data_IF_346866841497
#
_entry.id   IF_346866841497
#
_cell.length_a   1.000
_cell.length_b   1.000
_cell.length_c   1.000
_cell.angle_alpha   90.00
_cell.angle_beta   90.00
_cell.angle_gamma   90.00
#
_symmetry.space_group_name_H-M   'P 1'
#
loop_
_entity.id
_entity.type
_entity.pdbx_description
1 polymer ?
#
# COMPACT_ATOMS: atom_id res chain seq x y z
N UNK A 1 -15.51 24.37 -0.36
CA UNK A 1 -14.74 23.08 -0.54
C UNK A 1 -15.45 22.05 -0.60
N UNK A 2 -16.39 21.68 0.49
CA UNK A 2 -17.13 20.74 0.64
C UNK A 2 -18.73 21.01 -0.22
N UNK A 3 -19.33 21.99 0.11
CA UNK A 3 -20.51 22.83 -1.12
C UNK A 3 -20.07 22.33 -2.79
N UNK A 4 -19.11 21.85 -2.84
CA UNK A 4 -18.44 22.15 -4.23
C UNK A 4 -18.14 20.20 -4.10
N UNK A 5 -18.20 19.60 -3.52
CA UNK A 5 -17.56 18.49 -3.83
C UNK A 5 -16.18 18.43 -4.20
N UNK A 6 -14.99 18.67 -3.74
CA UNK A 6 -14.28 18.92 -4.11
C UNK A 6 -12.60 18.02 -2.96
N UNK A 7 -11.87 17.13 -3.11
CA UNK A 7 -11.62 16.49 -2.21
C UNK A 7 -12.20 15.53 -1.15
N UNK A 8 -13.19 14.54 -1.99
CA UNK A 8 -13.83 14.04 -1.38
C UNK A 8 -13.04 12.51 -0.92
N UNK A 9 -12.34 12.32 -1.62
CA UNK A 9 -11.75 10.61 -1.28
C UNK A 9 -10.17 11.38 -0.50
N UNK A 10 -10.04 10.14 0.14
CA UNK A 10 -8.65 10.55 0.89
C UNK A 10 -7.49 10.71 0.04
N UNK A 11 -6.93 11.80 0.37
CA UNK A 11 -5.32 11.81 -0.14
C UNK A 11 -5.43 12.56 -1.38
N UNK A 12 -6.75 12.91 -1.84
CA UNK A 12 -6.89 13.68 -3.33
C UNK A 12 -5.73 15.26 -3.14
N UNK A 13 -6.32 15.98 -2.35
CA UNK A 13 -5.62 17.28 -1.93
C UNK A 13 -4.24 16.89 -1.57
N UNK A 14 -3.55 16.17 -1.34
CA UNK A 14 -2.04 15.58 -0.71
C UNK A 14 -1.65 15.41 -2.33
N UNK A 15 -1.69 14.37 -3.06
CA UNK A 15 -1.42 13.54 -4.29
C UNK A 15 -1.40 14.89 -5.23
N UNK A 16 -2.79 16.03 -5.14
CA UNK A 16 -2.42 17.19 -5.67
C UNK A 16 -1.24 17.96 -5.41
N UNK A 17 -1.05 18.03 -4.55
CA UNK A 17 0.31 18.87 -3.97
C UNK A 17 1.26 18.14 -4.30
N UNK A 18 1.52 16.92 -4.48
CA UNK A 18 2.79 16.35 -5.22
C UNK A 18 3.06 16.42 -6.64
N UNK A 19 1.74 16.63 -7.06
CA UNK A 19 1.70 16.92 -9.08
C UNK A 19 2.14 17.93 -9.10
N UNK A 20 1.60 18.92 -8.15
CA UNK A 20 1.85 20.28 -8.52
C UNK A 20 3.35 21.21 -8.46
N UNK A 21 4.19 20.08 -7.37
CA UNK A 21 5.51 20.13 -7.11
C UNK A 21 6.36 19.65 -8.54
N UNK A 22 5.81 18.82 -8.61
CA UNK A 22 6.45 17.95 -9.83
C UNK A 22 6.47 18.74 -11.03
N UNK A 23 5.35 19.69 -11.40
CA UNK A 23 5.47 20.58 -12.59
C UNK A 23 6.17 21.56 -12.26
N UNK A 24 6.15 22.46 -10.93
CA UNK A 24 7.12 23.21 -10.55
C UNK A 24 8.06 23.54 -10.67
N UNK A 25 8.79 22.03 -10.19
CA UNK A 25 10.17 21.55 -10.31
C UNK A 25 10.78 21.51 -11.46
N UNK A 26 10.08 21.32 -12.81
CA UNK A 26 10.30 21.48 -14.33
C UNK A 26 10.60 22.64 -14.74
N UNK A 27 9.77 23.59 -14.65
CA UNK A 27 9.73 25.24 -14.72
C UNK A 27 10.66 25.70 -13.78
N UNK A 28 11.04 25.39 -12.42
CA UNK A 28 12.28 25.94 -11.69
C UNK A 28 13.91 25.56 -12.32
N UNK A 29 13.61 24.68 -12.98
CA UNK A 29 14.82 24.46 -13.71
C UNK A 29 14.91 24.97 -14.94
N UNK A 30 14.19 24.81 -15.72
CA UNK A 30 14.20 25.43 -16.52
C UNK A 30 14.64 27.07 -16.63
N UNK A 31 14.16 27.66 -15.96
CA UNK A 31 13.90 28.92 -15.09
C UNK A 31 15.24 29.69 -14.89
N UNK A 32 16.05 28.23 -13.78
CA UNK A 32 17.25 28.91 -13.56
C UNK A 32 18.19 28.68 -15.00
N UNK A 33 18.12 27.70 -15.57
CA UNK A 33 18.83 27.51 -17.16
C UNK A 33 18.66 28.46 -18.02
N UNK A 34 17.51 29.03 -17.69
CA UNK A 34 17.52 30.67 -19.34
C UNK A 34 18.36 31.35 -18.74
N UNK A 35 18.31 31.44 -17.20
CA UNK A 35 18.88 32.45 -16.72
C UNK A 35 20.61 32.35 -16.36
N UNK A 36 20.86 31.43 -16.64
CA UNK A 36 22.23 31.10 -16.71
C UNK A 36 23.05 31.13 -17.88
N UNK A 37 22.16 31.05 -18.81
CA UNK A 37 22.76 30.54 -20.42
C UNK A 37 21.71 30.92 -21.01
N UNK A 38 20.87 31.99 -21.31
CA UNK A 38 20.12 32.23 -22.33
C UNK A 38 19.89 31.61 -23.68
N UNK A 39 21.98 32.15 -24.42
CA UNK A 39 21.91 31.61 -25.77
C UNK A 39 22.08 30.62 -26.32
N UNK A 40 22.04 29.48 -25.01
CA UNK A 40 22.32 28.09 -25.50
C UNK A 40 21.05 27.01 -24.67
N UNK A 41 20.22 27.50 -24.01
CA UNK A 41 18.66 27.07 -23.46
C UNK A 41 18.38 26.78 -24.17
N UNK A 42 17.53 25.06 -23.75
CA UNK A 42 17.03 24.49 -24.44
C UNK A 42 15.76 23.97 -23.00
N UNK A 43 14.56 23.59 -23.51
CA UNK A 43 13.87 23.39 -22.66
C UNK A 43 13.69 21.91 -22.46
N UNK A 44 14.09 21.50 -21.77
CA UNK A 44 13.50 20.08 -21.67
C UNK A 44 12.41 19.23 -22.34
N UNK A 45 12.47 18.12 -23.28
CA UNK A 45 11.96 17.90 -24.11
C UNK A 45 10.81 17.02 -23.15
N UNK A 46 9.35 16.99 -23.43
CA UNK A 46 7.91 16.65 -22.86
C UNK A 46 7.66 15.19 -22.38
N UNK A 47 8.91 14.48 -23.52
CA UNK A 47 8.57 12.59 -23.12
C UNK A 47 9.57 13.02 -21.66
N UNK A 48 10.72 13.27 -21.31
CA UNK A 48 11.98 13.37 -20.22
C UNK A 48 10.82 13.57 -19.20
N UNK A 49 10.13 15.06 -19.28
CA UNK A 49 9.22 15.31 -18.56
C UNK A 49 8.19 14.50 -18.01
N UNK A 50 7.64 13.92 -18.85
CA UNK A 50 6.76 13.27 -18.59
C UNK A 50 7.18 11.53 -17.87
N UNK A 51 8.25 11.10 -18.33
CA UNK A 51 9.27 10.18 -17.64
C UNK A 51 9.83 10.27 -16.53
N UNK A 52 10.22 12.00 -15.92
CA UNK A 52 10.09 11.94 -14.95
C UNK A 52 8.67 12.11 -13.60
N UNK A 53 9.14 11.16 -12.54
CA UNK A 53 8.10 11.56 -11.29
C UNK A 53 9.18 12.11 -10.23
N UNK A 54 8.33 12.21 -8.74
CA UNK A 54 8.66 12.90 -7.86
C UNK A 54 9.35 11.76 -6.91
N UNK A 55 10.46 12.14 -6.41
CA UNK A 55 11.50 11.31 -5.50
C UNK A 55 10.97 11.41 -4.02
N UNK A 56 10.46 9.98 -3.69
CA UNK A 56 10.20 10.57 -2.30
C UNK A 56 10.77 9.58 -1.28
N UNK A 57 11.23 10.13 -0.35
CA UNK A 57 12.44 8.90 1.07
C UNK A 57 11.15 8.93 1.87
N UNK A 58 10.51 8.18 1.93
CA UNK A 58 9.65 7.79 2.93
C UNK A 58 10.28 6.81 4.47
N UNK A 59 9.89 7.45 5.18
CA UNK A 59 10.38 6.90 6.55
C UNK A 59 9.53 6.03 7.26
N UNK A 60 9.10 6.20 8.53
CA UNK A 60 8.63 5.10 9.87
C UNK A 60 7.40 6.12 9.85
N UNK A 61 7.03 7.25 9.64
CA UNK A 61 6.15 8.18 9.93
C UNK A 61 4.86 7.47 9.61
N UNK A 62 4.53 6.39 8.37
CA UNK A 62 3.49 6.04 7.87
C UNK A 62 3.04 4.28 8.19
N UNK A 63 4.01 3.90 8.62
CA UNK A 63 3.56 2.80 9.59
C UNK A 63 2.45 2.66 10.66
N UNK A 64 2.72 4.01 11.78
CA UNK A 64 1.72 3.89 12.33
C UNK A 64 -0.03 4.39 12.21
N UNK A 65 -0.04 5.27 10.87
CA UNK A 65 -0.92 5.20 10.03
C UNK A 65 -1.92 3.55 9.69
N UNK A 66 -0.99 3.18 9.23
CA UNK A 66 -2.07 1.69 9.05
C UNK A 66 -2.62 0.74 9.90
N UNK A 67 -1.91 1.32 11.39
CA UNK A 67 -2.64 0.41 12.54
C UNK A 67 -3.71 1.73 13.10
N UNK A 68 -3.79 2.47 12.97
CA UNK A 68 -4.66 3.41 13.38
C UNK A 68 -5.61 3.57 12.51
N UNK A 69 -5.52 3.84 11.63
CA UNK A 69 -6.61 3.88 10.34
C UNK A 69 -7.37 2.17 9.84
N UNK A 70 -7.48 1.41 10.79
CA UNK A 70 -8.15 -0.13 10.68
C UNK A 70 -8.98 0.23 9.30
N UNK A 71 -10.16 0.32 9.61
CA UNK A 71 -11.34 1.15 8.76
C UNK A 71 -11.00 1.11 7.10
N UNK A 72 -10.26 2.25 7.41
CA UNK A 72 -9.81 3.21 6.02
C UNK A 72 -9.12 2.02 4.90
N UNK A 73 -7.96 1.26 5.92
CA UNK A 73 -7.27 0.35 5.15
C UNK A 73 -8.11 -0.72 4.71
N UNK A 74 -9.20 -1.41 5.87
CA UNK A 74 -10.10 -2.27 5.12
C UNK A 74 -10.96 -2.19 3.45
N UNK A 75 -11.15 -0.60 3.83
CA UNK A 75 -12.20 0.34 2.85
C UNK A 75 -11.38 -0.26 1.21
N UNK A 76 -10.04 0.30 1.31
CA UNK A 76 -8.97 0.10 0.79
C UNK A 76 -8.63 -1.18 -0.19
N UNK A 77 -8.29 -2.11 0.80
CA UNK A 77 -7.91 -3.53 0.77
C UNK A 77 -9.60 -4.41 -0.11
N UNK A 78 -10.57 -3.81 0.47
CA UNK A 78 -11.84 -4.80 -0.06
C UNK A 78 -12.09 -3.95 -1.66
N UNK A 79 -11.92 -2.55 -1.53
CA UNK A 79 -12.10 -2.03 -3.27
C UNK A 79 -10.81 -2.51 -3.93
N UNK A 80 -10.07 -2.67 -3.72
CA UNK A 80 -8.63 -3.29 -4.80
C UNK A 80 -9.51 -4.83 -5.14
N UNK A 81 -9.60 -5.55 -3.67
CA UNK A 81 -10.11 -6.72 -4.28
C UNK A 81 -11.44 -7.23 -4.79
N UNK A 82 -12.30 -6.26 -4.59
CA UNK A 82 -13.61 -6.31 -5.34
C UNK A 82 -13.27 -6.04 -6.93
N UNK A 83 -12.56 -4.84 -7.18
CA UNK A 83 -12.37 -4.58 -8.35
C UNK A 83 -11.29 -5.49 -9.17
N UNK A 84 -10.38 -6.41 -8.53
CA UNK A 84 -10.19 -7.82 -9.33
C UNK A 84 -10.79 -8.82 -9.71
N UNK A 85 -12.37 -9.10 -8.63
CA UNK A 85 -13.04 -9.81 -8.56
C UNK A 85 -13.99 -9.67 -9.90
N UNK A 86 -14.11 -8.35 -9.90
CA UNK A 86 -15.11 -8.31 -11.14
C UNK A 86 -14.83 -8.21 -12.30
N UNK A 87 -13.39 -7.91 -12.71
CA UNK A 87 -12.49 -8.18 -13.74
C UNK A 87 -12.47 -9.24 -13.78
N UNK A 88 -11.69 -10.22 -12.73
CA UNK A 88 -11.93 -11.74 -13.26
C UNK A 88 -13.20 -11.98 -13.85
N UNK A 89 -14.36 -11.56 -13.35
CA UNK A 89 -15.91 -11.88 -14.00
C UNK A 89 -16.34 -11.59 -15.26
N UNK A 90 -15.31 -10.85 -16.04
CA UNK A 90 -15.37 -10.63 -16.91
C UNK A 90 -15.54 -12.01 -18.49
N UNK A 91 -16.45 -12.18 -19.05
CA UNK A 91 -16.88 -13.44 -19.68
C UNK A 91 -15.97 -13.52 -20.98
N UNK A 92 -15.71 -12.36 -21.71
CA UNK A 92 -14.81 -12.45 -22.83
C UNK A 92 -14.07 -10.97 -23.08
N UNK A 93 -12.49 -11.00 -23.32
CA UNK A 93 -11.89 -9.80 -23.16
C UNK A 93 -12.06 -9.39 -24.74
N UNK A 94 -11.78 -7.72 -24.66
CA UNK A 94 -11.79 -7.70 -26.05
C UNK A 94 -10.46 -7.64 -26.90
N UNK A 95 -10.22 -7.90 -27.75
CA UNK A 95 -9.26 -7.37 -28.77
C UNK A 95 -8.01 -6.17 -28.20
N UNK A 96 -8.58 -4.76 -28.27
CA UNK A 96 -8.40 -3.56 -27.62
C UNK A 96 -7.68 -3.79 -26.16
N UNK A 97 -8.31 -4.52 -25.74
CA UNK A 97 -7.81 -4.84 -23.98
C UNK A 97 -6.60 -5.28 -23.93
N UNK A 98 -6.78 -6.60 -24.90
CA UNK A 98 -5.25 -7.21 -25.02
C UNK A 98 -4.36 -6.81 -25.16
N UNK A 99 -4.79 -5.88 -26.28
CA UNK A 99 -3.50 -5.02 -26.93
C UNK A 99 -3.01 -4.41 -25.98
N UNK A 100 -3.91 -3.56 -25.41
CA UNK A 100 -3.26 -2.82 -24.86
C UNK A 100 -2.41 -3.13 -23.18
N UNK A 101 -3.16 -4.18 -23.03
CA UNK A 101 -2.62 -5.19 -21.78
C UNK A 101 -0.74 -5.26 -22.19
N UNK A 102 -0.34 -6.21 -23.29
CA UNK A 102 0.26 -6.37 -23.73
C UNK A 102 1.30 -4.95 -23.79
N UNK A 103 0.83 -4.27 -24.34
CA UNK A 103 1.87 -2.49 -24.28
C UNK A 103 2.01 -2.23 -22.87
N UNK A 104 0.96 -2.38 -21.70
CA UNK A 104 1.43 -1.90 -20.48
C UNK A 104 2.31 -3.17 -19.91
N UNK A 105 2.17 -4.16 -20.33
CA UNK A 105 3.54 -5.31 -19.70
C UNK A 105 4.71 -5.02 -20.16
N UNK A 106 4.67 -4.46 -21.66
CA UNK A 106 6.14 -4.35 -22.04
C UNK A 106 6.50 -2.71 -21.36
N UNK A 107 6.01 -1.94 -21.26
CA UNK A 107 6.23 -0.79 -20.28
C UNK A 107 6.32 -1.24 -18.92
N UNK A 108 5.91 -2.39 -18.41
CA UNK A 108 6.70 -2.76 -17.56
C UNK A 108 7.87 -3.47 -16.98
N UNK A 109 8.04 -4.38 -18.50
CA UNK A 109 8.99 -4.99 -18.81
C UNK A 109 10.24 -3.92 -18.92
N UNK A 110 10.53 -2.62 -19.48
CA UNK A 110 11.03 -1.81 -19.44
C UNK A 110 11.29 -0.85 -18.07
N UNK A 111 10.49 -0.66 -17.37
CA UNK A 111 10.53 0.10 -16.05
C UNK A 111 11.20 -1.00 -14.88
N UNK A 112 11.21 -1.97 -15.19
CA UNK A 112 12.07 -2.70 -13.82
C UNK A 112 13.42 -2.82 -14.97
N UNK A 113 13.81 -2.40 -16.11
CA UNK A 113 15.30 -2.55 -16.27
C UNK A 113 15.94 -1.10 -16.29
N UNK A 114 14.85 0.04 -15.86
CA UNK A 114 15.35 1.16 -15.62
C UNK A 114 15.07 1.60 -14.01
N UNK A 115 15.06 0.34 -13.35
CA UNK A 115 14.91 0.42 -11.72
C UNK A 115 16.52 -0.23 -11.13
N UNK A 116 17.72 0.71 -10.89
CA UNK A 116 18.84 0.65 -9.98
C UNK A 116 18.38 0.33 -8.80
N UNK A 117 18.94 -0.16 -7.84
CA UNK A 117 18.30 -0.97 -6.43
C UNK A 117 19.96 -1.00 -5.75
N UNK A 118 20.25 -0.47 -4.72
CA UNK A 118 21.76 -0.86 -4.33
C UNK A 118 21.59 -2.19 -2.92
N UNK A 119 20.10 -2.07 -3.09
CA UNK A 119 19.67 -3.46 -1.74
C UNK A 119 20.04 -5.01 -2.70
N UNK A 120 20.35 -5.14 -2.22
CA UNK A 120 20.91 -7.36 -2.55
C UNK A 120 19.71 -8.03 -2.63
N UNK A 121 18.40 -7.94 -1.47
CA UNK A 121 17.44 -8.45 -1.54
C UNK A 121 16.15 -8.14 -2.47
N UNK A 122 16.77 -6.95 -2.74
CA UNK A 122 15.41 -5.78 -3.73
C UNK A 122 15.98 -6.31 -4.84
N UNK A 123 17.32 -6.52 -5.70
CA UNK A 123 17.96 -6.89 -6.70
C UNK A 123 17.64 -8.11 -6.98
N UNK A 124 17.62 -9.30 -6.04
CA UNK A 124 17.30 -10.77 -6.47
C UNK A 124 15.44 -10.43 -6.67
N UNK A 125 14.63 -9.98 -5.99
CA UNK A 125 13.38 -9.99 -6.03
C UNK A 125 13.20 -9.32 -7.64
N UNK A 126 13.54 -7.94 -7.98
CA UNK A 126 13.54 -7.87 -9.49
C UNK A 126 13.98 -8.78 -10.62
N UNK A 127 15.31 -9.42 -9.72
CA UNK A 127 15.61 -10.30 -11.44
C UNK A 127 14.52 -11.24 -11.59
N UNK A 128 14.16 -11.76 -10.46
CA UNK A 128 13.03 -13.15 -10.59
C UNK A 128 11.93 -12.23 -11.19
N UNK A 129 11.58 -11.26 -10.75
CA UNK A 129 10.44 -10.87 -11.47
C UNK A 129 10.26 -9.70 -12.93
N UNK A 130 11.71 -9.86 -13.03
CA UNK A 130 11.89 -9.66 -14.76
C UNK A 130 11.50 -11.21 -15.52
N UNK A 131 12.16 -12.03 -14.94
CA UNK A 131 12.05 -13.22 -15.99
C UNK A 131 10.13 -13.84 -15.36
N UNK A 132 9.50 -13.62 -14.39
CA UNK A 132 8.40 -13.37 -14.18
C UNK A 132 7.17 -12.87 -15.44
N UNK A 133 7.79 -11.40 -15.40
CA UNK A 133 6.77 -10.81 -16.49
C UNK A 133 7.64 -11.46 -18.02
N UNK A 134 8.60 -12.26 -18.06
CA UNK A 134 8.64 -13.11 -19.50
C UNK A 134 8.22 -14.06 -19.84
N UNK A 135 7.64 -14.90 -18.47
CA UNK A 135 6.37 -15.80 -18.09
C UNK A 135 5.13 -15.37 -18.46
N UNK A 136 4.55 -14.28 -17.61
CA UNK A 136 3.42 -13.48 -18.50
C UNK A 136 3.21 -13.38 -19.92
N UNK A 137 4.36 -12.69 -20.55
CA UNK A 137 3.56 -12.46 -21.70
C UNK A 137 3.95 -13.77 -22.52
N UNK A 138 4.45 -15.11 -22.43
CA UNK A 138 4.06 -16.24 -23.19
C UNK A 138 2.70 -16.47 -22.84
N UNK A 139 2.63 -16.48 -21.08
CA UNK A 139 1.15 -16.85 -20.62
C UNK A 139 -0.15 -16.30 -21.30
N UNK A 140 -0.14 -15.06 -21.50
CA UNK A 140 -1.21 -14.10 -22.19
C UNK A 140 -1.11 -14.48 -24.02
N UNK A 141 0.22 -14.92 -24.74
CA UNK A 141 -0.38 -15.30 -26.40
C UNK A 141 -0.72 -16.71 -26.57
N UNK A 142 -1.00 -17.49 -25.20
CA UNK A 142 -1.01 -18.71 -25.52
C UNK A 142 -2.68 -18.93 -24.82
N UNK A 143 -3.35 -17.84 -23.81
CA UNK A 143 -5.18 -17.60 -23.77
C UNK A 143 -5.69 -18.01 -24.78
N UNK A 144 -7.47 -18.03 -24.83
CA UNK A 144 -8.24 -17.88 -25.08
C UNK A 144 -8.98 -16.70 -24.72
N UNK A 145 -9.92 -15.94 -25.40
CA UNK A 145 -10.51 -15.06 -25.40
C UNK A 145 -11.64 -14.33 -23.81
N UNK A 146 -11.82 -16.22 -23.85
CA UNK A 146 -12.93 -16.50 -22.77
C UNK A 146 -12.50 -16.43 -21.36
N UNK A 147 -13.33 -15.56 -20.09
CA UNK A 147 -12.13 -15.74 -18.38
C UNK A 147 -10.95 -15.48 -19.02
N UNK A 148 -10.52 -14.74 -19.90
CA UNK A 148 -8.99 -14.48 -19.62
C UNK A 148 -8.44 -14.13 -18.85
N UNK A 149 -8.84 -12.76 -18.14
CA UNK A 149 -8.74 -12.34 -16.65
C UNK A 149 -8.12 -13.38 -15.70
N UNK A 150 -9.29 -13.92 -15.29
CA UNK A 150 -9.41 -15.40 -14.33
C UNK A 150 -8.56 -16.08 -14.70
N UNK A 151 -8.37 -16.51 -15.74
CA UNK A 151 -7.39 -17.79 -16.08
C UNK A 151 -5.84 -17.10 -16.05
N UNK A 152 -5.36 -16.25 -16.24
CA UNK A 152 -4.47 -15.95 -16.22
C UNK A 152 -4.16 -15.73 -15.10
N UNK A 153 -5.01 -15.21 -13.97
CA UNK A 153 -4.60 -14.40 -12.59
C UNK A 153 -4.85 -15.99 -11.86
N UNK A 154 -4.90 -17.00 -12.04
CA UNK A 154 -5.55 -18.30 -11.54
C UNK A 154 -4.15 -18.86 -11.78
N UNK A 155 -3.68 -18.69 -13.18
CA UNK A 155 -2.62 -18.95 -13.70
C UNK A 155 -1.18 -18.76 -12.64
N UNK A 156 -1.00 -17.35 -12.82
CA UNK A 156 0.01 -16.47 -11.85
C UNK A 156 -0.16 -17.16 -10.25
N UNK A 157 -1.27 -17.13 -9.99
CA UNK A 157 -1.61 -17.48 -8.28
C UNK A 157 -0.58 -19.48 -8.24
N UNK A 158 -0.33 -19.97 -9.07
CA UNK A 158 0.36 -20.94 -8.69
C UNK A 158 1.74 -20.75 -9.63
N UNK A 159 1.73 -19.99 -10.43
CA UNK A 159 3.02 -19.89 -10.97
C UNK A 159 4.59 -18.98 -10.70
N UNK A 160 3.66 -17.75 -10.47
CA UNK A 160 4.46 -16.53 -9.76
C UNK A 160 4.63 -16.05 -8.26
N UNK A 161 5.83 -15.55 -8.15
CA UNK A 161 6.07 -15.25 -6.47
C UNK A 161 5.05 -14.16 -6.51
N UNK A 162 4.32 -13.39 -5.20
CA UNK A 162 3.63 -12.49 -4.51
C UNK A 162 3.73 -11.30 -5.40
N UNK A 163 4.86 -10.95 -5.59
CA UNK A 163 5.52 -9.65 -6.08
C UNK A 163 5.17 -9.79 -7.86
N UNK A 164 5.16 -10.83 -8.26
CA UNK A 164 4.64 -11.00 -9.59
C UNK A 164 2.92 -11.08 -10.00
N UNK A 165 2.57 -11.80 -8.78
CA UNK A 165 1.21 -11.73 -8.64
C UNK A 165 0.17 -10.13 -8.73
N UNK A 166 1.15 -9.40 -7.69
CA UNK A 166 0.81 -8.11 -7.16
C UNK A 166 0.94 -7.22 -8.64
N UNK A 167 1.86 -7.35 -9.37
CA UNK A 167 2.30 -6.71 -10.07
C UNK A 167 1.52 -6.81 -11.45
N UNK A 168 0.91 -8.48 -11.62
CA UNK A 168 -0.04 -8.42 -12.66
C UNK A 168 -0.88 -7.74 -12.83
N UNK A 169 -1.67 -8.41 -10.72
CA UNK A 169 -3.41 -7.52 -10.65
C UNK A 169 -2.94 -6.08 -11.34
N UNK A 170 -2.29 -5.02 -10.18
CA UNK A 170 -2.23 -4.06 -10.73
C UNK A 170 -2.80 -3.81 -12.40
N UNK A 171 -1.82 -4.55 -13.33
CA UNK A 171 -1.60 -4.45 -14.45
C UNK A 171 -2.99 -4.74 -15.14
N UNK A 172 -4.05 -5.67 -14.59
CA UNK A 172 -5.33 -6.42 -15.11
C UNK A 172 -6.69 -5.10 -14.56
N UNK A 173 -6.06 -4.69 -12.95
CA UNK A 173 -6.89 -3.38 -12.73
C UNK A 173 -6.83 -2.38 -14.19
N UNK A 174 -5.22 -2.11 -14.03
CA UNK A 174 -5.57 -0.84 -15.20
C UNK A 174 -6.31 -1.00 -16.33
N UNK A 175 -5.91 -1.92 -16.76
CA UNK A 175 -6.63 -2.12 -18.69
C UNK A 175 -7.98 -2.12 -18.24
N UNK A 176 -9.07 -2.36 -17.31
CA UNK A 176 -10.40 -1.97 -16.67
C UNK A 176 -11.07 -1.20 -16.33
N UNK A 177 -10.60 0.61 -16.77
CA UNK A 177 -11.01 1.71 -15.61
C UNK A 177 -12.45 1.46 -15.90
N UNK A 178 -13.41 1.23 -17.10
CA UNK A 178 -14.78 1.21 -16.89
C UNK A 178 -15.68 0.16 -16.21
N UNK A 179 -14.82 -0.90 -15.26
CA UNK A 179 -15.12 -1.98 -14.64
C UNK A 179 -14.67 -1.01 -13.25
N UNK A 180 -13.61 -0.63 -12.68
CA UNK A 180 -13.10 -0.75 -11.82
C UNK A 180 -13.01 0.87 -10.99
N UNK A 181 -13.23 1.93 -12.08
CA UNK A 181 -13.41 3.02 -11.36
C UNK A 181 -14.11 3.35 -10.30
N UNK A 182 -15.28 2.89 -10.81
CA UNK A 182 -16.31 3.67 -9.63
C UNK A 182 -16.03 2.54 -7.87
N UNK A 183 -15.16 1.77 -7.35
CA UNK A 183 -14.19 1.65 -6.48
C UNK A 183 -13.49 2.16 -5.59
N UNK A 184 -13.36 3.61 -6.41
CA UNK A 184 -12.68 4.56 -5.76
C UNK A 184 -13.20 5.62 -4.77
N UNK A 185 -14.78 5.25 -5.14
CA UNK A 185 -15.81 5.87 -4.18
C UNK A 185 -15.91 5.36 -2.90
N UNK A 186 -15.36 3.78 -2.88
CA UNK A 186 -15.57 2.97 -1.68
C UNK A 186 -14.34 3.47 -0.44
N UNK A 187 -13.29 3.72 -1.35
CA UNK A 187 -12.17 3.95 -0.29
C UNK A 187 -12.07 5.09 1.30
N UNK A 188 -13.13 5.87 1.73
CA UNK A 188 -13.18 6.25 2.25
C UNK A 188 -13.66 5.87 3.40
N UNK A 189 -13.71 6.28 4.81
CA UNK A 189 -14.17 5.90 6.01
C UNK A 189 -14.05 7.27 7.08
N UNK A 190 -15.30 6.67 7.87
CA UNK A 190 -15.58 7.62 9.22
C UNK A 190 -14.53 7.21 10.24
N UNK A 191 -14.03 6.38 10.59
CA UNK A 191 -13.08 5.74 11.27
C UNK A 191 -13.45 5.94 12.85
N UNK A 192 -15.04 5.52 12.79
CA UNK A 192 -15.53 5.93 14.19
C UNK A 192 -15.65 4.04 14.35
N UNK A 193 -14.72 4.27 15.68
CA UNK A 193 -14.82 3.27 16.63
C UNK A 193 -15.99 2.86 18.11
N UNK A 194 -16.73 2.19 18.29
CA UNK A 194 -17.32 1.75 19.09
C UNK A 194 -16.97 1.06 20.34
N UNK A 195 -17.80 1.18 21.06
CA UNK A 195 -17.98 -0.42 22.63
C UNK A 195 -19.57 -0.77 22.64
N UNK A 196 -19.71 -1.58 22.19
CA UNK A 196 -21.63 -2.52 22.64
C UNK A 196 -20.93 -2.85 23.93
N UNK A 197 -21.41 -2.44 24.87
CA UNK A 197 -21.39 -2.48 26.49
C UNK A 197 -21.63 -3.52 27.35
N UNK A 198 -22.91 -4.13 26.32
CA UNK A 198 -23.98 -4.85 26.92
C UNK A 198 -23.73 -6.08 26.10
N UNK A 199 -22.46 -6.08 25.24
CA UNK A 199 -22.07 -7.19 24.94
C UNK A 199 -21.10 -8.24 26.09
N UNK A 200 -22.02 -9.53 26.22
CA UNK A 200 -21.38 -10.52 27.02
C UNK A 200 -19.70 -10.70 26.44
N UNK A 201 -18.92 -10.84 27.59
CA UNK A 201 -17.21 -10.87 27.36
C UNK A 201 -17.24 -12.95 26.67
N UNK A 202 -18.01 -13.39 26.44
CA UNK A 202 -17.85 -14.35 25.52
C UNK A 202 -17.53 -14.29 24.57
N UNK A 203 -18.53 -13.22 24.27
CA UNK A 203 -18.89 -13.09 22.60
C UNK A 203 -17.50 -12.03 22.16
N UNK A 204 -17.05 -11.51 23.20
CA UNK A 204 -15.09 -11.12 22.90
C UNK A 204 -14.36 -12.28 22.37
N UNK A 205 -14.56 -13.46 23.31
CA UNK A 205 -13.53 -14.27 23.51
C UNK A 205 -13.46 -15.05 22.02
N UNK A 206 -15.21 -15.01 21.21
CA UNK A 206 -15.34 -15.32 19.69
C UNK A 206 -15.27 -14.94 19.14
N UNK A 207 -14.74 -13.75 19.08
CA UNK A 207 -14.28 -12.68 17.85
C UNK A 207 -13.25 -12.71 17.84
N UNK A 208 -11.84 -12.96 18.64
CA UNK A 208 -10.92 -13.09 19.34
C UNK A 208 -10.09 -14.61 18.72
N UNK A 209 -10.78 -15.45 18.64
CA UNK A 209 -11.07 -17.04 18.02
C UNK A 209 -10.91 -17.03 17.02
N UNK A 210 -12.59 -16.29 16.38
CA UNK A 210 -12.02 -16.21 15.16
C UNK A 210 -11.71 -15.16 14.23
N UNK A 211 -11.36 -13.60 14.34
CA UNK A 211 -10.99 -12.71 13.51
C UNK A 211 -9.53 -12.54 14.25
N UNK A 212 -8.94 -12.67 15.26
CA UNK A 212 -7.56 -12.35 15.58
C UNK A 212 -7.18 -14.03 15.99
N UNK A 213 -7.47 -14.90 15.28
CA UNK A 213 -6.67 -16.02 15.32
C UNK A 213 -5.40 -16.47 15.10
N UNK A 214 -4.90 -15.45 13.98
CA UNK A 214 -2.97 -15.03 13.88
C UNK A 214 -2.53 -14.75 14.76
N UNK A 215 -3.01 -14.33 15.80
CA UNK A 215 -3.02 -13.61 17.03
C UNK A 215 -2.28 -14.79 17.98
N UNK A 216 -3.34 -15.72 18.46
CA UNK A 216 -3.23 -17.24 18.50
C UNK A 216 -1.66 -17.97 18.42
N UNK A 217 -1.75 -18.17 17.08
CA UNK A 217 -0.92 -18.76 16.04
C UNK A 217 0.97 -18.34 16.19
N UNK A 218 0.62 -16.56 16.87
CA UNK A 218 1.90 -16.22 16.68
C UNK A 218 2.69 -16.98 18.29
N UNK A 219 4.18 -16.93 18.19
CA UNK A 219 4.66 -17.14 19.51
C UNK A 219 5.22 -16.10 20.28
N UNK A 220 4.32 -15.40 20.98
CA UNK A 220 5.15 -13.93 21.83
C UNK A 220 5.65 -14.20 22.98
N UNK A 221 5.82 -15.00 23.47
CA UNK A 221 6.59 -15.53 24.59
C UNK A 221 8.19 -15.70 24.44
N UNK A 222 8.57 -15.78 23.17
CA UNK A 222 10.07 -15.46 22.56
C UNK A 222 10.63 -14.09 22.93
N UNK A 223 11.95 -14.31 23.66
CA UNK A 223 12.37 -12.54 24.28
C UNK A 223 12.25 -11.70 22.92
N UNK A 224 12.76 -11.92 21.33
CA UNK A 224 12.73 -11.02 20.62
C UNK A 224 11.08 -10.68 20.02
N UNK A 225 10.01 -11.29 20.88
CA UNK A 225 8.69 -11.05 20.06
C UNK A 225 8.27 -9.57 20.74
N UNK A 226 8.97 -8.98 21.55
CA UNK A 226 8.35 -7.28 21.78
C UNK A 226 10.55 -6.74 22.35
N UNK A 227 11.00 -7.10 20.95
CA UNK A 227 12.55 -6.22 21.18
C UNK A 227 11.78 -4.95 20.82
N UNK A 228 11.03 -4.49 20.34
CA UNK A 228 10.89 -3.26 19.86
C UNK A 228 9.48 -2.31 20.30
N UNK A 229 9.49 -0.83 20.77
CA UNK A 229 8.70 -0.12 20.84
C UNK A 229 8.26 0.93 19.83
N UNK A 230 7.56 1.47 19.78
CA UNK A 230 7.20 2.59 18.64
C UNK A 230 6.64 3.74 19.79
N UNK A 231 7.01 5.06 19.27
CA UNK A 231 6.99 6.02 20.23
C UNK A 231 7.11 7.36 18.86
N UNK A 232 6.74 8.71 19.94
CA UNK A 232 6.93 9.72 19.14
C UNK A 232 7.47 10.76 19.48
N UNK A 233 8.58 11.60 18.86
CA UNK A 233 9.28 11.96 18.84
C UNK A 233 9.13 13.11 18.99
N UNK A 234 9.12 14.42 20.34
CA UNK A 234 9.21 15.44 20.69
C UNK A 234 9.84 16.48 19.37
N UNK A 235 10.66 16.57 19.10
CA UNK A 235 11.75 17.39 18.23
C UNK A 235 11.01 17.41 16.88
N UNK A 236 10.60 16.35 16.64
CA UNK A 236 9.99 15.97 14.70
C UNK A 236 8.69 15.94 14.91
N UNK A 237 8.26 15.71 15.57
CA UNK A 237 6.53 14.71 15.89
C UNK A 237 5.87 13.83 14.80
N UNK A 238 7.62 12.87 15.24
CA UNK A 238 7.66 11.97 13.62
C UNK A 238 7.75 10.23 14.75
N UNK A 239 7.06 9.41 14.17
CA UNK A 239 6.88 8.01 14.73
C UNK A 239 8.00 7.54 14.84
N UNK A 240 9.06 6.91 15.39
CA UNK A 240 10.10 6.53 15.80
C UNK A 240 10.38 4.96 16.03
N UNK A 241 11.18 4.19 15.95
CA UNK A 241 11.20 2.43 16.37
C UNK A 241 12.12 2.56 17.26
N UNK A 242 11.88 2.40 18.49
CA UNK A 242 13.34 1.72 19.74
C UNK A 242 13.53 0.53 20.28
N UNK A 243 14.35 0.10 20.15
CA UNK A 243 14.81 -1.26 20.71
C UNK A 243 14.57 -1.06 22.47
N UNK A 244 13.62 -1.94 23.00
CA UNK A 244 13.07 -1.82 24.67
C UNK A 244 13.70 -1.98 25.37
N UNK A 245 15.20 -2.76 25.22
CA UNK A 245 16.28 -3.75 25.81
C UNK A 245 17.84 -2.91 26.03
N UNK A 246 17.97 -1.53 25.20
CA UNK A 246 19.17 -1.07 24.71
C UNK A 246 18.96 0.40 24.55
N UNK A 247 17.37 1.12 24.39
CA UNK A 247 16.98 2.35 24.21
C UNK A 247 15.98 2.93 25.65
N UNK A 248 16.38 4.34 26.19
CA UNK A 248 15.15 4.27 26.84
C UNK A 248 14.17 5.34 26.15
N UNK A 249 12.92 5.35 26.88
CA UNK A 249 11.83 5.43 25.99
C UNK A 249 10.69 4.86 25.71
N UNK A 250 10.61 3.71 26.37
CA UNK A 250 9.51 2.28 26.45
C UNK A 250 8.56 2.67 27.47
N UNK A 251 8.90 3.63 28.40
CA UNK A 251 7.30 4.59 28.85
C UNK A 251 6.93 5.14 27.95
N UNK A 252 7.44 5.69 26.99
CA UNK A 252 6.11 6.76 25.88
C UNK A 252 6.18 5.74 24.75
N UNK A 253 6.08 3.94 25.09
CA UNK A 253 5.18 3.61 23.77
C UNK A 253 4.01 4.28 22.83
N UNK A 254 4.29 4.29 22.03
CA UNK A 254 2.54 3.94 21.51
C UNK A 254 1.76 2.38 21.40
N UNK A 255 0.58 2.64 21.77
CA UNK A 255 -0.31 1.57 21.76
C UNK A 255 -0.16 0.63 20.66
N UNK A 256 0.83 0.51 19.61
CA UNK A 256 0.49 -0.08 18.29
C UNK A 256 1.01 -1.42 18.37
N UNK A 257 1.30 -2.34 19.53
CA UNK A 257 1.15 -3.68 19.46
C UNK A 257 0.14 -4.23 19.82
N UNK A 258 -0.82 -4.66 18.32
CA UNK A 258 -2.26 -5.42 18.37
C UNK A 258 -1.76 -6.52 18.82
N UNK A 259 -1.07 -7.31 18.20
CA UNK A 259 -1.35 -8.94 18.56
C UNK A 259 -0.92 -8.82 20.17
N UNK A 260 0.48 -8.38 20.67
CA UNK A 260 0.54 -8.28 22.44
C UNK A 260 -1.07 -8.18 22.98
N UNK A 261 -1.71 -7.09 22.56
CA UNK A 261 -2.28 -6.21 23.40
C UNK A 261 -3.85 -7.26 23.42
N UNK A 262 -4.10 -7.91 22.04
CA UNK A 262 -5.13 -9.06 21.92
C UNK A 262 -4.70 -10.17 22.56
N UNK A 263 -3.65 -10.58 23.04
CA UNK A 263 -2.95 -11.42 23.41
C UNK A 263 -3.03 -11.82 24.62
N UNK A 264 -2.50 -10.84 25.39
CA UNK A 264 -3.06 -10.54 26.68
C UNK A 264 -4.25 -10.30 27.45
N UNK A 265 -4.84 -9.22 26.47
CA UNK A 265 -6.75 -9.12 26.83
C UNK A 265 -7.30 -11.02 26.79
N UNK A 266 -6.90 -11.88 25.39
CA UNK A 266 -7.14 -13.39 25.68
C UNK A 266 -7.02 -14.34 26.80
N UNK A 267 -5.74 -14.09 27.70
CA UNK A 267 -5.36 -14.58 28.13
C UNK A 267 -5.93 -14.07 29.71
N UNK A 268 -6.13 -12.99 30.13
CA UNK A 268 -6.88 -12.40 31.14
C UNK A 268 -8.37 -12.91 31.25
N UNK A 269 -8.72 -12.77 29.92
CA UNK A 269 -10.06 -13.25 30.47
C UNK A 269 -10.48 -14.78 30.41
N UNK A 270 -9.54 -15.50 30.07
CA UNK A 270 -9.55 -17.03 29.80
C UNK A 270 -9.24 -17.33 31.95
N UNK A 271 -8.19 -17.10 31.96
CA UNK A 271 -7.15 -16.61 33.52
C UNK A 271 -8.16 -16.57 34.31
N UNK A 272 -9.02 -15.71 34.52
CA UNK A 272 -9.63 -15.06 35.59
C UNK A 272 -10.66 -16.31 35.92
N UNK A 273 -11.66 -16.62 36.57
CA UNK A 273 -12.81 -17.19 37.36
C UNK A 273 -13.97 -16.41 36.55
N UNK A 274 -13.98 -15.39 36.03
CA UNK A 274 -14.46 -14.60 35.21
C UNK A 274 -16.39 -15.42 34.85
N UNK A 275 -17.20 -15.10 35.17
CA UNK A 275 -18.42 -15.40 34.40
C UNK A 275 -19.10 -15.06 33.23
N UNK A 276 -17.58 -15.43 32.26
CA UNK A 276 -17.61 -14.94 31.10
C UNK A 276 -19.36 -15.03 30.37
N UNK A 277 -20.02 -15.60 30.30
CA UNK A 277 -21.54 -15.27 30.18
C UNK A 277 -22.60 -14.63 30.57
N UNK A 278 -21.87 -14.44 31.77
CA UNK A 278 -23.03 -13.67 32.22
C UNK A 278 -22.61 -12.21 32.20
N UNK A 279 -21.18 -11.83 32.40
CA UNK A 279 -20.28 -10.36 32.96
C UNK A 279 -20.73 -9.42 31.16
N UNK A 280 -21.00 -8.35 31.29
CA UNK A 280 -21.44 -7.77 29.61
C UNK A 280 -19.62 -7.04 30.39
N UNK A 281 -19.23 -6.72 28.99
CA UNK A 281 -18.27 -5.56 28.51
C UNK A 281 -17.76 -4.80 29.49
N UNK A 282 -19.30 -3.83 29.82
CA UNK A 282 -18.85 -2.91 30.82
C UNK A 282 -18.91 -2.81 31.95
N UNK A 283 -19.24 -4.17 32.63
CA UNK A 283 -18.77 -4.44 33.90
C UNK A 283 -17.29 -4.81 34.21
N UNK A 284 -16.59 -5.43 33.31
CA UNK A 284 -15.60 -5.91 33.08
C UNK A 284 -14.42 -4.62 32.73
N UNK A 285 -14.62 -3.61 32.13
CA UNK A 285 -14.21 -2.30 31.90
C UNK A 285 -14.10 -1.36 33.24
N UNK A 286 -14.86 -1.72 34.19
CA UNK A 286 -15.14 -0.76 35.54
C UNK A 286 -13.75 -1.62 36.38
N UNK A 287 -13.73 -2.66 35.79
CA UNK A 287 -12.67 -3.24 36.97
C UNK A 287 -11.22 -3.35 35.82
N UNK A 288 -11.25 -3.41 34.51
CA UNK A 288 -9.86 -3.76 33.88
C UNK A 288 -9.78 -3.01 32.31
N UNK A 289 -9.91 -1.27 32.77
CA UNK A 289 -10.33 -0.22 32.56
C UNK A 289 -8.87 0.36 31.15
N UNK A 290 -7.81 -0.82 31.21
CA UNK A 290 -6.82 -0.62 30.27
C UNK A 290 -7.24 -1.51 28.97
N UNK A 291 -8.53 -2.71 29.29
CA UNK A 291 -8.66 -3.30 28.14
C UNK A 291 -9.62 -2.20 26.77
N UNK A 292 -9.85 -0.98 27.48
CA UNK A 292 -10.69 -0.51 26.77
C UNK A 292 -10.75 -0.01 25.00
N UNK A 293 -9.53 0.52 24.71
CA UNK A 293 -9.30 0.46 23.30
C UNK A 293 -8.94 -0.89 22.24
N UNK A 294 -8.51 -1.59 23.26
CA UNK A 294 -8.27 -3.12 22.79
C UNK A 294 -10.21 -3.79 22.35
N UNK A 295 -10.61 -3.62 23.37
CA UNK A 295 -12.24 -4.33 23.08
C UNK A 295 -12.62 -3.58 22.51
N UNK A 296 -12.57 -2.17 22.00
CA UNK A 296 -13.16 -1.15 20.89
C UNK A 296 -12.73 -1.81 19.97
N UNK A 297 -11.80 -1.52 19.49
CA UNK A 297 -11.24 -2.26 18.43
C UNK A 297 -11.49 -3.77 17.79
N UNK A 298 -11.89 -4.30 18.59
CA UNK A 298 -11.94 -5.84 18.58
C UNK A 298 -13.43 -5.66 18.14
N UNK A 299 -14.34 -5.38 18.91
CA UNK A 299 -15.45 -5.25 18.04
C UNK A 299 -16.02 -4.34 16.96
N UNK A 300 -15.11 -3.11 16.87
CA UNK A 300 -15.05 -2.78 15.57
C UNK A 300 -14.67 -2.89 14.43
N UNK A 301 -14.51 -3.72 14.57
CA UNK A 301 -12.92 -4.23 13.49
C UNK A 301 -13.81 -6.27 12.99
N UNK A 302 -14.53 -6.13 13.70
CA UNK A 302 -15.21 -7.81 13.75
C UNK A 302 -15.59 -8.19 12.50
N UNK A 303 -16.65 -7.26 11.28
CA UNK A 303 -16.81 -7.35 10.21
C UNK A 303 -16.11 -6.94 9.37
N UNK A 304 -14.46 -6.37 9.54
CA UNK A 304 -14.15 -5.52 8.31
C UNK A 304 -12.67 -6.84 8.11
N UNK A 305 -12.53 -7.56 7.03
CA UNK A 305 -11.32 -8.15 6.84
C UNK A 305 -10.30 -8.40 6.39
N UNK A 306 -9.93 -6.92 5.95
CA UNK A 306 -8.20 -6.60 6.10
C UNK A 306 -7.70 -5.21 6.88
N UNK A 307 -8.77 -5.04 8.32
CA UNK A 307 -8.44 -4.17 8.97
C UNK A 307 -7.04 -4.18 9.71
N UNK A 308 -6.70 -4.99 9.79
CA UNK A 308 -5.46 -5.52 10.74
C UNK A 308 -3.56 -6.07 9.79
N UNK A 309 -3.30 -5.46 10.72
CA UNK A 309 -1.72 -6.14 10.20
C UNK A 309 -1.25 -7.25 10.81
N UNK A 310 -1.68 -8.61 9.88
CA UNK A 310 -1.46 -9.65 10.92
C UNK A 310 -0.26 -10.13 11.25
N UNK A 311 0.95 -9.25 11.96
CA UNK A 311 2.11 -9.39 12.13
C UNK A 311 2.42 -8.89 13.39
N UNK A 312 3.43 -9.13 13.93
CA UNK A 312 4.10 -8.65 15.34
C UNK A 312 4.88 -7.45 14.89
N UNK A 313 4.27 -6.01 14.87
CA UNK A 313 5.27 -5.09 14.76
C UNK A 313 6.20 -4.63 16.14
N UNK A 314 5.88 -5.36 17.12
CA UNK A 314 7.07 -4.73 17.99
C UNK A 314 8.28 -6.14 18.12
N UNK A 315 8.35 -7.47 17.20
CA UNK A 315 9.36 -8.45 16.61
C UNK A 315 10.62 -7.49 16.51
N UNK A 316 11.88 -8.52 17.24
CA UNK A 316 13.21 -7.95 16.83
C UNK A 316 13.51 -7.66 14.69
N UNK A 317 12.42 -8.89 14.65
CA UNK A 317 13.20 -8.58 12.91
C UNK A 317 11.94 -8.02 11.84
N UNK A 318 10.89 -7.43 12.44
CA UNK A 318 9.93 -6.46 11.93
C UNK A 318 10.80 -5.52 11.11
N UNK A 319 10.12 -5.17 9.73
CA UNK A 319 10.68 -4.51 8.86
C UNK A 319 9.91 -3.17 8.41
N UNK A 320 9.41 -2.28 8.88
CA UNK A 320 8.43 -0.99 9.08
C UNK A 320 8.15 -0.72 7.11
N UNK A 321 9.64 -1.02 6.79
CA UNK A 321 9.24 -0.97 4.99
C UNK A 321 8.37 -1.84 4.54
N UNK A 322 7.87 -2.95 4.65
CA UNK A 322 7.13 -3.34 4.19
C UNK A 322 5.19 -2.82 4.47
N UNK A 323 5.24 -2.39 5.71
CA UNK A 323 4.13 -1.92 5.35
C UNK A 323 3.72 -0.61 4.89
N UNK A 324 5.12 0.26 4.82
CA UNK A 324 5.07 1.66 3.97
C UNK A 324 4.44 1.33 2.50
N UNK A 325 5.57 0.04 2.04
CA UNK A 325 5.61 -0.47 0.34
C UNK A 325 3.84 -0.39 0.27
N UNK A 326 3.10 -0.99 1.42
CA UNK A 326 1.24 -1.68 1.05
C UNK A 326 0.73 -0.16 1.05
N UNK A 327 0.74 1.16 1.95
CA UNK A 327 0.65 2.35 1.64
C UNK A 327 0.87 2.73 0.79
N UNK A 328 2.12 2.96 0.31
CA UNK A 328 2.39 3.83 -0.91
C UNK A 328 1.97 2.93 -2.30
N UNK A 329 2.01 1.91 -2.66
CA UNK A 329 1.56 1.27 -3.66
C UNK A 329 -0.19 1.68 -3.46
N UNK A 330 -1.05 2.08 -2.83
CA UNK A 330 -2.11 2.34 -3.02
C UNK A 330 -2.42 3.98 -3.47
N UNK A 331 -0.94 4.75 -3.61
CA UNK A 331 -1.02 6.10 -4.17
C UNK A 331 -0.32 6.07 -5.54
N UNK A 332 0.15 4.46 -6.04
CA UNK A 332 0.44 4.84 -7.54
C UNK A 332 1.89 4.64 -7.52
N UNK A 333 2.39 4.69 -6.33
CA UNK A 333 4.11 4.53 -5.84
C UNK A 333 4.86 3.46 -6.51
N UNK A 334 5.82 3.52 -7.15
CA UNK A 334 6.81 2.54 -7.79
C UNK A 334 8.14 2.89 -7.25
N UNK A 335 9.09 1.92 -8.09
CA UNK A 335 10.58 1.95 -7.74
C UNK A 335 10.59 2.30 -6.05
N UNK A 336 10.14 0.98 -5.31
CA UNK A 336 10.61 1.17 -3.92
C UNK A 336 11.88 -0.11 -3.83
N UNK A 337 12.92 1.04 -3.68
CA UNK A 337 13.84 0.89 -3.10
C UNK A 337 14.46 1.29 -1.64
N UNK A 338 14.61 -0.06 -1.12
CA UNK A 338 15.15 0.17 0.38
C UNK A 338 16.50 0.78 0.28
N UNK A 339 16.85 1.40 1.88
CA UNK A 339 17.84 2.16 2.13
C UNK A 339 18.79 1.69 3.36
N UNK A 340 17.72 1.25 4.19
CA UNK A 340 17.47 0.28 5.50
C UNK A 340 16.21 -0.31 5.70
N UNK A 341 16.28 -0.78 6.75
CA UNK A 341 14.55 -1.22 6.94
C UNK A 341 13.49 -0.46 8.20
N UNK A 342 14.11 0.76 7.73
CA UNK A 342 13.41 1.64 8.50
C UNK A 342 13.12 3.05 7.43
N UNK A 343 13.29 2.91 6.26
CA UNK A 343 13.21 4.13 5.23
C UNK A 343 13.48 3.49 4.07
N UNK A 344 12.39 3.67 2.94
CA UNK A 344 12.54 3.69 1.56
C UNK A 344 12.74 4.65 0.74
N UNK A 345 12.99 4.60 -0.68
CA UNK A 345 13.12 5.47 -1.64
C UNK A 345 11.39 5.06 -2.39
N UNK A 346 11.00 5.86 -3.26
CA UNK A 346 9.73 5.76 -3.76
C UNK A 346 9.68 6.94 -5.29
N UNK A 347 9.11 6.12 -6.34
CA UNK A 347 8.74 7.52 -7.24
C UNK A 347 7.29 7.52 -6.99
N UNK A 348 6.46 8.54 -7.33
CA UNK A 348 5.41 9.14 -7.53
C UNK A 348 5.09 10.13 -9.01
N UNK A 349 3.57 9.66 -9.61
CA UNK A 349 3.60 10.43 -11.03
C UNK A 349 4.79 10.56 -12.32
N UNK A 350 5.04 8.99 -11.84
CA UNK A 350 6.11 9.21 -13.60
C UNK A 350 5.28 8.63 -14.35
N UNK A 351 5.34 8.91 -15.59
CA UNK A 351 4.28 9.01 -16.47
C UNK A 351 2.92 9.67 -16.55
N UNK A 352 3.33 10.73 -15.79
CA UNK A 352 2.57 11.41 -15.60
C UNK A 352 2.40 12.64 -16.32
N UNK A 353 0.72 12.83 -16.75
CA UNK A 353 0.61 13.67 -18.39
C UNK A 353 1.59 15.37 -17.33
N UNK A 354 1.27 16.39 -18.33
CA UNK A 354 1.96 17.37 -18.19
C UNK A 354 0.82 18.55 -17.77
N UNK A 355 1.31 19.67 -17.38
CA UNK A 355 -0.15 20.07 -16.98
C UNK A 355 -0.92 20.82 -18.10
N UNK A 356 0.11 20.85 -19.02
CA UNK A 356 -0.36 21.38 -20.38
C UNK A 356 -1.35 20.26 -21.02
N UNK A 357 -1.56 19.25 -20.90
CA UNK A 357 -2.17 18.21 -21.55
C UNK A 357 -3.18 17.33 -20.41
N UNK A 358 -3.39 17.80 -19.23
CA UNK A 358 -4.30 17.53 -18.55
C UNK A 358 -5.97 18.09 -19.30
N UNK A 359 -6.71 17.20 -20.15
CA UNK A 359 -7.68 17.41 -20.74
C UNK A 359 -8.45 16.00 -19.91
N UNK A 360 -9.98 16.71 -20.04
CA UNK A 360 -10.82 15.46 -19.75
C UNK A 360 -10.72 14.13 -20.43
N UNK A 361 -10.51 14.16 -21.58
CA UNK A 361 -10.72 12.87 -22.51
C UNK A 361 -8.99 12.77 -23.01
N UNK A 362 -7.89 13.27 -22.04
CA UNK A 362 -6.67 12.96 -22.67
C UNK A 362 -6.27 11.14 -22.62
N UNK A 363 -5.03 11.10 -23.57
CA UNK A 363 -5.12 9.25 -23.19
C UNK A 363 -4.61 9.05 -21.97
N UNK A 364 -5.25 8.08 -21.35
CA UNK A 364 -4.67 7.06 -20.46
C UNK A 364 -2.96 7.31 -19.92
N UNK A 365 -2.63 7.09 -18.62
CA UNK A 365 -1.18 6.98 -19.01
C UNK A 365 -1.07 6.28 -17.53
N UNK A 366 0.39 5.83 -17.65
CA UNK A 366 0.67 4.34 -17.14
C UNK A 366 2.00 5.06 -15.41
N UNK A 367 1.80 4.34 -14.46
CA UNK A 367 2.94 4.81 -13.66
C UNK A 367 4.32 3.90 -13.77
N UNK A 368 3.79 2.76 -15.00
CA UNK A 368 5.23 2.39 -15.48
C UNK A 368 5.90 3.40 -16.75
N UNK A 369 5.43 3.98 -16.90
CA UNK A 369 6.23 4.55 -18.24
C UNK A 369 7.44 5.05 -18.39
N UNK A 370 8.13 4.15 -18.80
CA UNK A 370 10.03 4.40 -19.18
C UNK A 370 10.42 5.88 -19.53
N UNK A 371 11.79 5.78 -19.46
CA UNK A 371 12.38 6.94 -19.93
C UNK A 371 12.82 6.97 -21.29
N UNK A 372 13.02 5.15 -21.52
CA UNK A 372 13.07 5.02 -23.17
C UNK A 372 11.54 4.62 -23.99
N UNK A 373 10.75 5.40 -23.88
CA UNK A 373 9.65 4.66 -24.38
C UNK A 373 9.79 5.21 -26.23
N UNK A 374 10.02 3.85 -26.37
CA UNK A 374 10.20 3.88 -28.65
C UNK A 374 9.02 4.78 -28.85
N UNK A 375 9.24 6.08 -29.08
CA UNK A 375 8.98 6.87 -29.71
C UNK A 375 9.54 7.02 -31.04
N UNK A 376 9.06 5.95 -31.88
CA UNK A 376 9.50 5.67 -33.32
C UNK A 376 10.40 5.64 -33.73
N UNK A 377 11.16 5.07 -34.56
CA UNK A 377 12.36 4.17 -34.86
C UNK A 377 13.57 4.85 -34.59
N UNK A 378 13.98 5.50 -33.37
CA UNK A 378 14.84 6.02 -33.09
C UNK A 378 15.52 5.38 -32.24
N UNK A 379 16.93 5.11 -31.66
CA UNK A 379 17.99 4.63 -30.83
C UNK A 379 17.78 4.82 -29.39
N UNK A 380 17.66 3.87 -28.52
CA UNK A 380 17.36 4.03 -27.14
C UNK A 380 18.26 5.32 -26.65
N UNK A 381 18.25 6.64 -25.62
CA UNK A 381 18.49 7.22 -25.52
C UNK A 381 19.80 6.67 -24.58
N UNK A 382 19.33 6.36 -23.34
CA UNK A 382 20.24 5.64 -22.51
C UNK A 382 20.14 4.21 -22.39
N UNK A 383 21.30 3.55 -22.53
CA UNK A 383 21.37 2.37 -22.11
C UNK A 383 22.43 2.11 -20.61
#
# INVERSE_FOLDING_TARGET
IKDKKLFELPFQAEMLCVYLARCFSFDWVEHVAFFKSPGSYKPLDDHFKQALGVGNATGLGMAPFLINHPKLICHWMTARENALAEVNGIEKVSNDNRKQFVELLDEAQMHLIEWPTTDEEQQAKLLKLKEELLQIAKAVQSLDDHKFWKTLTSWASNSLSLEGQELLNSLVIEINPNVVDHFELETASDELMSIEADMPLISIVKIIESRYSWVLKLNLEHEGSNARFWYRSEEKEEPRLGWRFREPGADKEMRLGIAQNVKKLYEQLLAEDLPLKAMTVSEFLITAPIWRETIQRIQSLRNCHYAEIEDNVLEENCRPINLLRCKLAMFGATKFDPKSDLWIRIALFQGAPLSKNLNLNGPEWSSFSPLNKKISNEPNYFV
#
